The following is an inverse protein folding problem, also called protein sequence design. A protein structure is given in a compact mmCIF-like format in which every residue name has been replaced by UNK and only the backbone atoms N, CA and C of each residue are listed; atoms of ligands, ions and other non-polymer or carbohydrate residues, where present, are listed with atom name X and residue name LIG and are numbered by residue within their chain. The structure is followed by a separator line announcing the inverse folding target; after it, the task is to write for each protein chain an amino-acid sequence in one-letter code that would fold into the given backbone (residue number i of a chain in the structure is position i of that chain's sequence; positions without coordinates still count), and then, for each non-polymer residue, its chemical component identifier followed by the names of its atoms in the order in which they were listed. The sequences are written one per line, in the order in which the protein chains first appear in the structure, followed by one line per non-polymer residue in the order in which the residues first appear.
data_IF_779397322566
#
_entry.id   IF_779397322566
#
_cell.length_a   1.000
_cell.length_b   1.000
_cell.length_c   1.000
_cell.angle_alpha   90.00
_cell.angle_beta   90.00
_cell.angle_gamma   90.00
#
_symmetry.space_group_name_H-M   'P 1'
#
loop_
_entity.id
_entity.type
_entity.pdbx_description
1 polymer ?
#
# COMPACT_ATOMS: atom_id res chain seq x y z
N UNK A 1 19.17 0.13 -31.98
CA UNK A 1 19.44 -1.39 -30.84
C UNK A 1 19.04 -0.74 -29.58
N UNK A 2 19.09 0.00 -29.04
CA UNK A 2 18.88 0.35 -27.89
C UNK A 2 17.41 0.26 -27.45
N UNK A 3 16.70 0.97 -27.98
CA UNK A 3 14.88 1.16 -27.68
C UNK A 3 14.31 0.09 -27.64
N UNK A 4 14.40 -1.61 -28.31
CA UNK A 4 13.67 -2.47 -27.86
C UNK A 4 14.40 -3.18 -26.25
N UNK A 5 15.55 -3.01 -26.48
CA UNK A 5 16.01 -3.49 -24.64
C UNK A 5 15.47 -2.84 -23.63
N UNK A 6 15.46 -1.41 -24.18
CA UNK A 6 14.56 -0.50 -22.77
C UNK A 6 13.14 -0.54 -22.70
N UNK A 7 12.41 -1.46 -23.90
CA UNK A 7 11.42 -1.47 -23.24
C UNK A 7 10.95 -2.82 -22.82
N UNK A 8 11.88 -3.89 -23.43
CA UNK A 8 11.85 -4.94 -22.53
C UNK A 8 11.92 -4.91 -21.28
N UNK A 9 13.10 -4.25 -20.74
CA UNK A 9 13.64 -4.03 -19.54
C UNK A 9 12.17 -2.90 -18.59
N UNK A 10 11.58 -2.04 -19.53
CA UNK A 10 10.53 -1.70 -18.69
C UNK A 10 9.19 -2.43 -18.30
N UNK A 11 8.88 -3.22 -19.36
CA UNK A 11 7.99 -4.53 -19.47
C UNK A 11 8.33 -5.21 -18.07
N UNK A 12 9.74 -5.86 -18.15
CA UNK A 12 9.62 -6.94 -17.12
C UNK A 12 9.96 -6.44 -15.81
N UNK A 13 10.10 -4.66 -15.57
CA UNK A 13 10.22 -4.29 -14.26
C UNK A 13 8.61 -4.37 -14.39
N UNK A 14 7.77 -3.81 -14.66
CA UNK A 14 6.45 -4.12 -14.82
C UNK A 14 5.89 -5.06 -14.20
N UNK A 15 6.13 -6.06 -14.77
CA UNK A 15 5.71 -7.37 -14.85
C UNK A 15 6.36 -7.99 -12.93
N UNK A 16 7.55 -6.99 -12.66
CA UNK A 16 7.73 -7.75 -11.12
C UNK A 16 7.27 -6.89 -10.30
N UNK A 17 6.66 -5.48 -10.56
CA UNK A 17 5.91 -4.97 -9.82
C UNK A 17 4.19 -5.32 -9.69
N UNK A 18 3.80 -5.82 -10.81
CA UNK A 18 2.63 -6.66 -10.55
C UNK A 18 2.79 -8.34 -9.62
N UNK A 19 3.63 -8.82 -10.06
CA UNK A 19 4.21 -10.04 -8.86
C UNK A 19 4.40 -9.90 -8.01
N UNK A 20 4.68 -8.82 -7.14
CA UNK A 20 4.53 -8.03 -5.89
C UNK A 20 3.25 -8.13 -5.50
N UNK A 21 2.40 -7.33 -6.06
CA UNK A 21 1.25 -6.71 -5.87
C UNK A 21 0.23 -8.38 -5.67
N UNK A 22 0.38 -9.56 -6.31
CA UNK A 22 -0.16 -10.45 -7.01
C UNK A 22 0.05 -11.53 -5.38
N UNK A 23 1.44 -11.04 -5.03
CA UNK A 23 1.44 -12.25 -3.62
C UNK A 23 1.28 -11.62 -3.13
N UNK A 24 0.52 -10.13 -2.28
CA UNK A 24 -0.45 -9.75 -1.13
C UNK A 24 -1.94 -9.70 -1.72
N UNK A 25 -2.33 -9.51 -2.83
CA UNK A 25 -3.85 -9.71 -3.75
C UNK A 25 -4.39 -11.04 -3.82
N UNK A 26 -3.14 -12.74 -3.37
CA UNK A 26 -3.94 -13.26 -3.55
C UNK A 26 -4.03 -14.37 -2.10
N UNK A 27 -3.79 -13.23 -1.11
CA UNK A 27 -3.52 -13.89 0.55
C UNK A 27 -5.45 -13.92 0.57
N UNK A 28 -6.04 -14.55 0.57
CA UNK A 28 -7.73 -14.29 1.24
C UNK A 28 -7.55 -14.42 2.57
N UNK A 29 -6.39 -15.13 3.50
CA UNK A 29 -6.40 -14.75 4.90
C UNK A 29 -6.33 -12.64 5.41
N UNK A 30 -6.26 -12.46 4.60
CA UNK A 30 -5.92 -11.10 5.01
C UNK A 30 -6.64 -9.88 4.26
N UNK A 31 -7.70 -9.44 5.19
CA UNK A 31 -8.92 -9.02 3.87
C UNK A 31 -8.82 -7.23 3.22
N UNK A 32 -7.38 -7.03 4.24
CA UNK A 32 -6.86 -5.77 3.84
C UNK A 32 -6.07 -5.76 2.57
N UNK A 33 -5.55 -6.70 2.13
CA UNK A 33 -5.04 -7.13 1.47
C UNK A 33 -5.26 -7.79 -0.20
N UNK A 34 -6.44 -8.80 0.33
CA UNK A 34 -6.63 -9.57 -0.70
C UNK A 34 -8.27 -8.33 -0.91
N UNK A 35 -8.09 -6.66 -1.89
CA UNK A 35 -8.71 -6.34 -2.64
C UNK A 35 -8.35 -5.91 -4.45
N UNK A 36 -9.37 -5.89 -5.15
CA UNK A 36 -8.92 -5.30 -6.40
C UNK A 36 -8.20 -4.12 -6.73
N UNK A 37 -8.49 -3.10 -5.22
CA UNK A 37 -7.15 -2.18 -5.74
C UNK A 37 -5.92 -2.32 -5.55
N UNK A 38 -5.69 -3.73 -4.57
CA UNK A 38 -4.00 -3.69 -4.37
C UNK A 38 -3.23 -3.68 -5.26
N UNK A 39 -3.20 -4.26 -6.72
CA UNK A 39 -2.19 -4.43 -7.59
C UNK A 39 -2.12 -3.12 -8.17
N UNK A 40 -3.46 -2.59 -9.02
CA UNK A 40 -3.60 -1.08 -9.12
C UNK A 40 -2.48 0.13 -8.31
N UNK A 41 -2.74 -0.18 -7.15
CA UNK A 41 -2.04 0.77 -6.04
C UNK A 41 -0.87 0.39 -6.38
N UNK A 42 0.04 -0.51 -6.56
CA UNK A 42 1.58 -1.03 -6.43
C UNK A 42 1.91 -0.51 -7.43
N UNK A 43 1.25 -0.60 -8.14
CA UNK A 43 1.66 -0.27 -10.28
C UNK A 43 1.48 1.25 -10.58
N UNK A 44 0.57 1.75 -9.67
CA UNK A 44 0.76 3.38 -9.67
C UNK A 44 1.54 3.78 -8.51
N UNK A 45 2.37 3.38 -7.60
CA UNK A 45 3.11 3.67 -6.87
C UNK A 45 4.86 3.32 -7.15
N UNK A 46 4.66 2.22 -7.80
CA UNK A 46 6.23 1.77 -9.02
C UNK A 46 6.43 2.71 -10.17
N UNK A 47 5.39 2.89 -10.78
CA UNK A 47 5.37 4.12 -11.83
C UNK A 47 5.51 5.56 -11.53
N UNK A 48 4.77 5.68 -10.44
CA UNK A 48 4.77 7.62 -10.09
C UNK A 48 6.42 7.72 -8.93
N UNK A 49 7.05 6.81 -8.42
CA UNK A 49 8.03 7.11 -7.67
C UNK A 49 9.19 7.13 -8.68
N UNK A 50 8.99 6.00 -9.65
CA UNK A 50 9.98 6.03 -10.77
C UNK A 50 10.18 6.67 -11.68
N UNK A 51 9.39 7.60 -12.08
CA UNK A 51 9.03 8.53 -12.51
C UNK A 51 9.07 9.89 -12.13
N UNK A 52 9.19 10.10 -11.23
CA UNK A 52 9.72 11.18 -9.79
C UNK A 52 11.13 11.16 -9.58
N UNK A 53 11.72 9.54 -9.65
CA UNK A 53 13.12 9.44 -9.53
C UNK A 53 13.70 9.93 -11.15
N UNK A 54 13.51 9.61 -11.98
CA UNK A 54 13.81 9.64 -13.33
C UNK A 54 14.00 11.31 -13.80
N UNK A 55 13.04 11.84 -13.29
CA UNK A 55 12.32 13.62 -13.36
C UNK A 55 14.17 14.52 -12.30
N UNK A 56 14.27 13.58 -11.20
CA UNK A 56 15.59 14.07 -10.21
C UNK A 56 16.45 14.03 -10.76
N UNK A 57 16.86 12.85 -11.36
CA UNK A 57 18.10 12.33 -12.35
C UNK A 57 18.53 13.41 -13.31
N UNK A 58 17.24 13.65 -13.96
CA UNK A 58 17.36 14.15 -15.21
C UNK A 58 17.48 16.00 -14.99
N UNK A 59 16.95 16.55 -13.94
CA UNK A 59 17.53 17.57 -13.51
C UNK A 59 18.87 17.51 -13.20
N UNK A 60 19.83 16.45 -12.68
CA UNK A 60 21.45 17.17 -12.61
C UNK A 60 21.99 16.71 -13.63
N UNK A 61 21.35 15.95 -14.63
CA UNK A 61 22.23 16.14 -16.28
C UNK A 61 21.62 17.03 -16.80
N UNK A 62 20.93 18.31 -16.52
CA UNK A 62 20.00 19.44 -17.28
C UNK A 62 19.46 18.94 -18.57
N UNK A 63 18.50 17.59 -18.16
CA UNK A 63 17.48 17.17 -19.31
C UNK A 63 16.16 17.09 -18.61
N UNK A 64 15.95 17.69 -18.02
CA UNK A 64 14.80 18.06 -17.26
C UNK A 64 13.93 17.99 -18.66
N UNK A 65 12.60 17.71 -18.65
CA UNK A 65 11.89 17.48 -19.12
C UNK A 65 10.00 18.02 -18.83
N UNK A 66 9.46 18.71 -19.60
CA UNK A 66 8.35 19.68 -19.28
C UNK A 66 7.14 18.27 -19.22
N UNK A 67 7.64 17.45 -20.53
CA UNK A 67 6.69 16.78 -20.64
C UNK A 67 7.09 15.31 -19.43
N UNK A 68 7.70 14.96 -18.89
CA UNK A 68 8.15 13.90 -17.59
C UNK A 68 7.80 14.70 -16.79
N UNK A 69 8.26 16.32 -15.80
CA UNK A 69 7.38 16.47 -14.88
C UNK A 69 5.33 16.06 -14.65
N UNK A 70 5.07 16.68 -16.60
CA UNK A 70 3.70 16.10 -16.62
C UNK A 70 3.35 14.92 -16.06
N UNK A 71 3.68 13.81 -16.77
CA UNK A 71 3.37 12.54 -16.57
C UNK A 71 3.93 11.95 -15.10
N UNK A 72 5.11 12.89 -14.38
CA UNK A 72 4.51 12.41 -13.05
C UNK A 72 3.51 13.08 -12.16
N UNK A 73 3.31 14.02 -12.49
CA UNK A 73 2.61 14.53 -11.96
C UNK A 73 0.92 13.96 -12.11
N UNK A 74 0.67 13.71 -13.09
CA UNK A 74 -0.76 12.70 -13.71
C UNK A 74 -0.30 11.44 -13.14
N UNK A 75 0.72 10.46 -12.77
CA UNK A 75 0.81 9.57 -12.17
C UNK A 75 1.14 9.47 -10.53
N UNK A 76 1.27 10.61 -9.87
CA UNK A 76 1.23 11.15 -8.46
C UNK A 76 0.27 11.38 -7.73
N UNK A 77 -0.73 11.75 -9.00
CA UNK A 77 -2.53 12.12 -8.68
C UNK A 77 -3.12 10.73 -9.10
N UNK A 78 -2.80 9.89 -9.91
CA UNK A 78 -3.53 8.68 -9.75
C UNK A 78 -3.16 7.80 -8.75
N UNK A 79 -1.50 7.60 -8.40
CA UNK A 79 -1.45 7.15 -7.15
C UNK A 79 -2.36 7.68 -6.27
N UNK A 80 -2.66 8.91 -5.61
CA UNK A 80 -3.08 9.46 -4.51
C UNK A 80 -5.03 8.96 -4.51
N UNK A 81 -5.44 8.79 -6.21
CA UNK A 81 -6.80 8.56 -5.91
C UNK A 81 -6.86 7.16 -6.01
N UNK A 82 -5.73 6.31 -6.07
CA UNK A 82 -6.45 5.25 -6.23
C UNK A 82 -5.62 4.51 -4.45
N UNK A 83 -5.36 5.50 -3.67
CA UNK A 83 -4.62 5.50 -2.38
C UNK A 83 -6.05 5.39 -1.65
N UNK A 84 -6.78 6.58 -2.08
CA UNK A 84 -8.12 7.01 -0.86
C UNK A 84 -9.52 6.11 -1.53
N UNK A 85 -8.86 5.56 -2.79
CA UNK A 85 -10.53 4.40 -3.11
C UNK A 85 -9.82 3.20 -2.40
N UNK A 86 -8.91 2.97 -2.52
CA UNK A 86 -8.35 1.26 -1.91
C UNK A 86 -8.41 1.67 -0.09
N UNK A 87 -8.14 2.67 0.76
CA UNK A 87 -8.66 2.63 1.44
C UNK A 87 -10.12 2.71 2.04
N UNK A 88 -11.14 3.53 0.96
CA UNK A 88 -12.60 3.51 1.13
C UNK A 88 -12.98 2.06 1.27
N UNK A 89 -12.58 1.05 -0.02
CA UNK A 89 -12.64 -0.15 0.06
C UNK A 89 -12.31 -0.89 0.99
N UNK A 90 -10.90 -0.83 1.38
CA UNK A 90 -10.53 -1.90 3.24
C UNK A 90 -11.77 -1.42 4.06
N UNK A 91 -12.25 0.15 4.42
CA UNK A 91 -12.89 0.07 5.72
C UNK A 91 -14.66 -0.28 5.47
N UNK A 92 -15.38 -0.30 3.81
CA UNK A 92 -16.42 -0.53 3.45
C UNK A 92 -16.74 -2.35 3.63
N UNK A 93 -15.54 -3.03 3.12
CA UNK A 93 -14.96 -4.44 2.98
C UNK A 93 -15.69 -5.50 4.40
N UNK A 94 -16.97 -6.16 4.11
CA UNK A 94 -17.83 -6.75 4.88
C UNK A 94 -16.74 -7.82 5.98
N UNK A 95 -16.65 -7.99 7.19
CA UNK A 95 -15.98 -9.13 8.10
C UNK A 95 -17.12 -10.41 8.09
N UNK A 96 -16.51 -10.72 6.94
CA UNK A 96 -17.20 -12.20 6.56
C UNK A 96 -16.39 -13.57 7.28
N UNK A 97 -15.44 -13.56 7.84
CA UNK A 97 -15.08 -14.23 9.01
C UNK A 97 -15.15 -14.01 10.07
N UNK A 98 -16.13 -15.51 10.83
CA UNK A 98 -16.65 -15.21 12.31
C UNK A 98 -16.08 -16.42 12.78
N UNK A 99 -16.44 -16.49 14.07
CA UNK A 99 -15.36 -17.82 14.73
C UNK A 99 -16.69 -18.93 14.62
N UNK A 100 -17.88 -18.46 14.27
CA UNK A 100 -19.44 -19.50 13.89
C UNK A 100 -18.83 -20.02 13.06
N UNK A 101 -18.33 -19.17 11.41
CA UNK A 101 -18.14 -19.92 10.48
C UNK A 101 -17.10 -21.24 10.28
N UNK A 102 -16.04 -20.52 11.12
CA UNK A 102 -14.59 -20.67 11.67
C UNK A 102 -14.84 -22.74 12.21
N UNK A 103 -15.72 -23.20 13.34
CA UNK A 103 -16.41 -23.79 13.93
C UNK A 103 -17.27 -24.51 13.43
N UNK A 104 -18.10 -24.16 12.48
CA UNK A 104 -19.47 -24.49 11.60
C UNK A 104 -20.88 -24.63 12.97
N UNK A 105 -20.20 -23.89 14.24
CA UNK A 105 -21.03 -24.13 15.64
C UNK A 105 -22.23 -22.35 15.15
N UNK A 106 -22.11 -22.29 14.07
CA UNK A 106 -22.96 -20.85 13.98
C UNK A 106 -24.58 -20.94 13.77
N UNK A 107 -24.73 -22.43 13.89
CA UNK A 107 -26.63 -22.68 13.90
C UNK A 107 -26.78 -23.30 15.01
N UNK A 108 -25.89 -23.20 16.38
CA UNK A 108 -26.45 -23.36 17.54
C UNK A 108 -26.35 -22.22 17.95
N UNK A 109 -26.05 -21.36 18.02
CA UNK A 109 -25.74 -20.10 18.38
C UNK A 109 -24.76 -19.02 18.52
N UNK A 110 -24.38 -18.16 19.30
CA UNK A 110 -23.31 -17.05 19.04
C UNK A 110 -22.20 -17.93 19.89
N UNK A 111 -20.81 -18.13 19.19
CA UNK A 111 -19.71 -19.25 19.33
C UNK A 111 -18.65 -18.14 20.33
N UNK A 112 -18.87 -18.31 21.71
CA UNK A 112 -17.33 -17.81 22.44
C UNK A 112 -16.22 -18.67 23.02
N UNK A 113 -14.83 -18.66 22.90
CA UNK A 113 -14.35 -19.14 23.17
C UNK A 113 -14.27 -19.02 25.05
N UNK A 114 -13.69 -20.18 25.49
CA UNK A 114 -14.54 -20.39 27.08
C UNK A 114 -12.39 -20.76 27.23
N UNK A 115 -11.99 -21.16 26.96
CA UNK A 115 -10.58 -21.52 27.36
C UNK A 115 -9.14 -21.07 25.94
N UNK A 116 -8.44 -20.55 25.95
CA UNK A 116 -7.33 -20.71 25.10
C UNK A 116 -5.94 -21.81 25.14
N UNK A 117 -5.88 -22.63 24.53
CA UNK A 117 -4.83 -23.48 24.22
C UNK A 117 -3.64 -23.89 25.13
N UNK A 118 -3.21 -22.23 25.17
CA UNK A 118 -2.35 -22.07 25.74
C UNK A 118 -2.13 -21.22 27.10
N UNK A 119 -0.86 -21.77 28.20
CA UNK A 119 -1.00 -20.56 29.23
C UNK A 119 -0.20 -19.55 29.26
N UNK A 120 0.78 -19.46 27.98
CA UNK A 120 1.36 -17.90 27.76
C UNK A 120 1.07 -17.82 26.45
N UNK A 121 1.54 -16.57 26.31
CA UNK A 121 1.39 -15.58 24.73
C UNK A 121 2.51 -16.25 23.81
N UNK A 122 1.68 -16.68 22.57
CA UNK A 122 2.35 -17.55 21.84
C UNK A 122 2.94 -16.57 20.60
N UNK A 123 4.18 -16.69 19.65
CA UNK A 123 4.24 -16.03 19.02
C UNK A 123 3.34 -14.90 18.01
N UNK A 124 1.90 -15.95 17.71
CA UNK A 124 1.49 -15.45 16.66
C UNK A 124 0.47 -14.18 17.38
N UNK A 125 0.12 -14.68 18.57
CA UNK A 125 -0.56 -13.57 19.31
C UNK A 125 0.00 -12.08 19.86
N UNK A 126 1.63 -12.05 19.95
CA UNK A 126 3.17 -11.59 20.09
C UNK A 126 2.46 -9.93 18.46
N UNK A 127 2.73 -11.11 17.43
CA UNK A 127 3.27 -10.86 16.81
C UNK A 127 1.99 -9.97 15.48
N UNK A 128 1.11 -11.01 15.53
CA UNK A 128 -0.22 -10.95 14.76
C UNK A 128 -1.61 -10.46 15.53
N UNK A 129 -1.19 -10.32 16.87
CA UNK A 129 -2.29 -9.56 17.63
C UNK A 129 -2.31 -8.17 17.66
N UNK A 130 -1.10 -7.77 17.13
CA UNK A 130 -0.13 -6.29 17.80
C UNK A 130 -1.33 -4.71 17.17
N UNK A 131 -1.91 -4.50 18.08
CA UNK A 131 -2.89 -3.69 17.95
C UNK A 131 -2.57 -2.32 18.02
N UNK A 132 -1.18 -2.07 18.46
CA UNK A 132 -0.42 -0.53 18.71
C UNK A 132 -0.71 0.35 17.24
N UNK A 133 -0.32 -0.46 16.30
CA UNK A 133 -0.37 -0.06 15.09
C UNK A 133 -2.13 0.55 14.46
N UNK A 134 -3.03 -0.16 14.65
CA UNK A 134 -4.07 0.51 14.46
C UNK A 134 -4.62 1.86 14.87
N UNK A 135 -3.82 2.03 16.58
CA UNK A 135 -3.78 3.29 16.98
C UNK A 135 -3.60 4.59 16.15
N UNK A 136 -2.76 4.30 15.26
CA UNK A 136 -1.97 5.46 14.81
C UNK A 136 -2.54 5.03 12.97
N UNK A 137 -2.89 4.86 12.37
CA UNK A 137 -3.73 4.64 11.00
C UNK A 137 -3.95 5.18 10.61
N UNK A 138 -4.80 6.01 11.19
CA UNK A 138 -5.53 7.37 10.72
C UNK A 138 -4.41 8.53 10.33
N UNK A 139 -3.18 8.67 11.34
CA UNK A 139 -2.13 9.73 11.23
C UNK A 139 -1.53 9.22 10.02
N UNK A 140 -1.16 8.11 10.25
CA UNK A 140 -0.40 7.74 9.02
C UNK A 140 -1.07 7.81 7.71
N UNK A 141 -2.72 7.69 7.19
CA UNK A 141 -3.10 7.67 6.14
C UNK A 141 -2.91 9.14 5.96
N UNK A 142 -2.80 10.44 6.72
CA UNK A 142 -2.36 11.48 6.46
C UNK A 142 -1.51 12.16 6.00
N UNK A 143 -0.10 11.28 6.91
CA UNK A 143 0.91 11.53 6.46
C UNK A 143 1.21 11.27 4.63
N UNK A 144 0.66 9.76 4.41
CA UNK A 144 0.99 9.60 3.34
C UNK A 144 0.26 10.48 1.79
N UNK A 145 -0.70 11.01 2.19
CA UNK A 145 -1.58 11.68 1.62
C UNK A 145 -0.93 13.22 1.35
N UNK A 146 -0.33 13.75 2.45
CA UNK A 146 0.24 14.78 2.71
C UNK A 146 1.35 15.17 1.72
N UNK A 147 1.84 13.94 2.15
CA UNK A 147 3.79 13.49 1.38
C UNK A 147 3.64 13.54 -0.27
N UNK A 148 2.18 12.65 -0.42
CA UNK A 148 1.79 12.57 -2.41
C UNK A 148 1.38 14.02 -2.63
N UNK A 149 0.43 14.81 -2.02
CA UNK A 149 0.57 16.10 -2.23
C UNK A 149 1.61 17.27 -2.47
N UNK A 150 2.43 16.63 -1.28
CA UNK A 150 3.67 17.84 -1.68
C UNK A 150 4.61 17.22 -2.53
N UNK A 151 4.60 15.87 -3.44
CA UNK A 151 5.70 15.85 -4.33
C UNK A 151 4.73 16.13 -5.65
N UNK A 152 3.36 16.29 -5.72
CA UNK A 152 2.56 16.97 -6.85
C UNK A 152 3.02 18.50 -6.56
N UNK A 153 3.20 19.23 -5.38
CA UNK A 153 3.18 20.47 -5.57
C UNK A 153 4.75 20.87 -5.77
N UNK A 154 5.68 19.85 -5.23
CA UNK A 154 6.77 19.59 -5.50
C UNK A 154 7.48 19.64 -6.94
N UNK A 155 6.98 18.81 -7.59
CA UNK A 155 6.61 18.73 -8.92
C UNK A 155 6.20 19.53 -10.23
N UNK A 156 5.26 20.49 -9.70
CA UNK A 156 4.81 21.40 -10.25
C UNK A 156 5.63 22.36 -9.92
N UNK A 157 6.47 23.02 -8.98
CA UNK A 157 7.88 23.77 -8.44
C UNK A 157 8.96 23.24 -9.72
N UNK A 158 9.10 22.02 -9.90
CA UNK A 158 10.49 21.78 -10.76
C UNK A 158 10.52 22.01 -12.34
N UNK A 159 8.83 22.24 -12.67
CA UNK A 159 8.69 23.35 -13.99
C UNK A 159 9.31 24.53 -13.85
N UNK A 160 10.10 24.99 -13.48
CA UNK A 160 10.17 26.53 -12.70
C UNK A 160 12.15 26.37 -12.42
N UNK A 161 11.94 25.66 -11.63
CA UNK A 161 13.27 25.26 -10.61
C UNK A 161 13.38 23.72 -10.91
N UNK A 162 14.15 22.94 -11.83
CA UNK A 162 14.45 21.40 -12.60
C UNK A 162 14.68 20.45 -11.23
N UNK A 163 15.71 21.48 -10.09
CA UNK A 163 16.19 20.47 -9.44
C UNK A 163 15.55 20.00 -8.13
N UNK A 164 14.46 21.27 -8.05
CA UNK A 164 12.92 20.61 -7.12
C UNK A 164 12.76 19.44 -7.20
N UNK A 165 12.48 18.83 -8.40
CA UNK A 165 12.84 17.58 -8.79
C UNK A 165 12.77 16.34 -7.50
N UNK A 166 14.47 16.52 -7.03
CA UNK A 166 14.90 15.87 -6.25
C UNK A 166 14.00 16.19 -5.21
N UNK A 167 13.42 17.14 -4.57
CA UNK A 167 12.56 16.84 -2.99
C UNK A 167 11.34 16.50 -3.51
N UNK A 168 10.72 16.45 -4.67
CA UNK A 168 9.55 15.68 -5.16
C UNK A 168 9.72 14.66 -5.10
N UNK A 169 11.22 13.70 -5.84
CA UNK A 169 11.41 12.44 -5.46
C UNK A 169 11.53 11.80 -4.44
N UNK A 170 11.80 12.08 -3.15
CA UNK A 170 12.47 12.11 -1.68
C UNK A 170 11.08 12.32 -1.15
N UNK A 171 10.37 13.29 -1.70
CA UNK A 171 8.27 13.03 -0.86
C UNK A 171 7.73 11.72 -1.35
N UNK A 172 7.93 11.33 -2.46
CA UNK A 172 7.26 10.38 -3.38
C UNK A 172 7.40 9.04 -2.63
N UNK A 173 9.21 9.09 -2.75
CA UNK A 173 9.13 7.64 -1.92
C UNK A 173 8.94 7.58 -0.26
N UNK A 174 9.10 8.78 0.65
CA UNK A 174 8.97 8.79 1.19
C UNK A 174 7.30 8.58 1.65
N UNK A 175 6.45 8.94 0.88
CA UNK A 175 4.72 8.66 0.81
C UNK A 175 5.08 7.06 0.68
N UNK A 176 5.54 6.64 -0.41
CA UNK A 176 5.83 4.88 -0.77
C UNK A 176 5.99 3.99 0.59
N UNK A 177 6.78 4.44 1.21
CA UNK A 177 7.39 4.08 2.72
C UNK A 177 7.02 3.62 3.35
N UNK A 178 5.81 4.97 3.82
CA UNK A 178 5.25 5.07 5.22
C UNK A 178 3.46 4.27 4.41
N UNK A 179 2.88 4.16 3.05
CA UNK A 179 2.21 3.88 2.79
C UNK A 179 2.41 2.16 2.84
N UNK A 180 3.60 1.79 2.29
CA UNK A 180 4.48 0.23 2.78
C UNK A 180 4.01 0.17 4.09
N UNK A 181 4.58 0.64 5.07
CA UNK A 181 4.22 0.28 6.42
C UNK A 181 2.91 0.32 7.07
N UNK A 182 2.31 1.44 6.87
CA UNK A 182 1.00 1.43 6.73
C UNK A 182 0.01 0.01 6.53
N UNK A 183 0.04 -0.82 5.15
CA UNK A 183 -0.18 -1.59 4.57
C UNK A 183 0.05 -3.28 5.10
N UNK A 184 1.32 -2.76 6.38
CA UNK A 184 1.29 -4.16 6.71
C UNK A 184 0.75 -4.05 8.55
N UNK A 185 0.86 -2.91 8.75
CA UNK A 185 0.23 -2.43 10.28
C UNK A 185 -1.41 -2.39 9.89
N UNK A 186 -2.23 -2.46 9.02
CA UNK A 186 -3.58 -2.27 8.80
C UNK A 186 -4.04 -4.48 8.61
N UNK A 187 -2.63 -5.42 8.62
CA UNK A 187 -3.38 -6.58 8.34
C UNK A 187 -4.32 -6.79 9.56
N UNK A 188 -5.45 -7.61 9.22
CA UNK A 188 -6.02 -7.81 9.79
C UNK A 188 -5.71 -9.67 9.85
N UNK A 189 -5.52 -10.49 10.22
CA UNK A 189 -5.29 -12.17 10.19
C UNK A 189 -6.33 -12.52 11.03
N UNK A 190 -6.79 -13.63 9.97
CA UNK A 190 -8.60 -14.50 10.14
C UNK A 190 -7.64 -15.24 11.38
N UNK A 191 -6.48 -15.63 11.35
CA UNK A 191 -5.92 -16.30 12.54
C UNK A 191 -5.99 -16.05 14.26
N UNK A 192 -6.46 -14.36 14.18
CA UNK A 192 -7.42 -13.89 15.33
C UNK A 192 -8.32 -13.99 16.27
N UNK A 193 -9.01 -15.04 15.13
CA UNK A 193 -10.87 -15.14 15.26
C UNK A 193 -10.33 -16.68 15.99
N UNK A 194 -9.70 -17.42 16.29
CA UNK A 194 -8.67 -18.64 17.38
C UNK A 194 -8.53 -18.05 18.42
N UNK A 195 -8.51 -16.98 18.52
CA UNK A 195 -7.70 -16.25 19.67
C UNK A 195 -8.95 -15.28 20.41
N UNK A 196 -9.88 -15.20 20.02
CA UNK A 196 -11.11 -14.88 20.63
C UNK A 196 -11.58 -13.74 19.95
N UNK A 197 -10.98 -13.40 18.82
CA UNK A 197 -11.81 -11.83 18.01
C UNK A 197 -12.88 -12.47 17.26
N UNK A 198 -14.07 -11.52 17.13
CA UNK A 198 -15.11 -11.78 17.10
C UNK A 198 -15.11 -12.15 15.15
N UNK A 199 -14.75 -11.34 14.80
CA UNK A 199 -14.96 -11.35 13.25
C UNK A 199 -13.59 -10.58 12.34
N UNK A 200 -12.92 -11.15 11.65
CA UNK A 200 -11.72 -10.25 10.65
C UNK A 200 -12.57 -10.11 9.18
#
# INVERSE_FOLDING_TARGET
WIAPLGAITAVMAMVTVFTTGMIYASLRTIRAWNQPLTVPVYLAFGLATGAALLAAIASVFGRFQGFLAGATIVLLVIALLLKVLYWRAVDTAPRTHTIEKATGLGRIGLVSQWEVPHTSANYVQTEMGYAVARKHARKLRSITLLLLAAAVLLMLLALIAPFIAILAAVASLAAAVTERWLFFAEAQHVSTLFYGEKAA
#
